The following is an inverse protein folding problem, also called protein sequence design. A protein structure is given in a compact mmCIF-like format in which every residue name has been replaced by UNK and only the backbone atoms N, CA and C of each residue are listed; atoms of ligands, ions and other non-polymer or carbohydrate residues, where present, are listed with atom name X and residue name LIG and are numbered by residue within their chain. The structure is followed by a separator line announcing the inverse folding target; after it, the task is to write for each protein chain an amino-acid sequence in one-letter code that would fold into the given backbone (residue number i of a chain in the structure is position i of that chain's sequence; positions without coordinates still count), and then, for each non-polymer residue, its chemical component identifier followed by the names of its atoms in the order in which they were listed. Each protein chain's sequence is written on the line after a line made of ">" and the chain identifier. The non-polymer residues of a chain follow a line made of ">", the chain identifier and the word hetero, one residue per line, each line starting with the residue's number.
data_IF_935837975979
#
_entry.id   IF_935837975979
#
_cell.length_a   1.000
_cell.length_b   1.000
_cell.length_c   1.000
_cell.angle_alpha   90.00
_cell.angle_beta   90.00
_cell.angle_gamma   90.00
#
_symmetry.space_group_name_H-M   'P 1'
#
loop_
_entity.id
_entity.type
_entity.pdbx_description
1 polymer ?
#
# COMPACT_ATOMS: atom_id res chain seq x y z
N UNK A 1 -1.76 20.30 28.02
CA UNK A 1 -1.73 19.95 26.70
C UNK A 1 -0.43 21.11 26.57
N UNK A 2 0.59 21.71 26.33
CA UNK A 2 1.36 22.88 25.42
C UNK A 2 1.28 22.85 23.71
N UNK A 3 0.68 23.74 23.33
CA UNK A 3 0.99 24.18 22.40
C UNK A 3 0.89 25.44 21.31
N UNK A 4 1.87 26.01 20.80
CA UNK A 4 2.19 26.81 20.32
C UNK A 4 2.66 26.50 18.78
N UNK A 5 1.92 27.87 18.14
CA UNK A 5 2.21 28.55 16.50
C UNK A 5 1.56 26.73 15.70
N UNK A 6 0.67 26.70 16.20
CA UNK A 6 -0.54 25.24 15.87
C UNK A 6 -1.36 25.80 15.11
N UNK A 7 -1.78 25.04 13.94
CA UNK A 7 -3.39 24.87 13.39
C UNK A 7 -3.63 23.32 13.67
N UNK A 8 -5.16 23.40 14.27
CA UNK A 8 -5.85 22.10 13.93
C UNK A 8 -7.14 21.81 13.53
N UNK A 9 -7.79 21.12 12.84
CA UNK A 9 -8.62 20.74 11.92
C UNK A 9 -9.46 19.89 12.66
N UNK A 10 -10.85 20.19 12.13
CA UNK A 10 -11.86 19.43 12.76
C UNK A 10 -11.76 18.21 12.56
N UNK A 11 -12.54 17.64 14.19
CA UNK A 11 -12.68 15.91 14.42
C UNK A 11 -11.51 15.75 15.02
N UNK A 12 -9.94 16.63 15.44
CA UNK A 12 -9.02 16.24 15.75
C UNK A 12 -9.47 16.00 17.21
N UNK A 13 -8.15 15.32 17.70
CA UNK A 13 -7.96 15.58 19.17
C UNK A 13 -6.56 15.47 20.03
N UNK A 14 -5.96 16.52 20.65
CA UNK A 14 -4.99 16.83 21.64
C UNK A 14 -5.44 16.45 22.90
N UNK A 15 -4.83 15.69 23.46
CA UNK A 15 -4.88 15.44 25.14
C UNK A 15 -3.55 14.98 25.51
N UNK A 16 -3.69 14.34 27.13
CA UNK A 16 -2.82 13.34 27.85
C UNK A 16 -1.55 14.16 27.52
N UNK A 17 -1.32 15.72 28.31
CA UNK A 17 -0.15 16.15 28.03
C UNK A 17 0.69 16.53 26.94
N UNK A 18 0.27 16.03 25.69
CA UNK A 18 1.11 16.32 24.62
C UNK A 18 1.25 17.48 24.36
N UNK A 19 2.85 17.77 23.78
CA UNK A 19 3.37 19.13 23.59
C UNK A 19 3.64 19.38 21.64
N UNK A 20 3.43 20.55 21.29
CA UNK A 20 3.24 20.95 20.21
C UNK A 20 4.15 22.17 20.16
N UNK A 21 4.57 21.99 18.53
CA UNK A 21 4.91 23.18 18.40
C UNK A 21 5.18 23.68 16.89
N UNK A 22 4.72 24.45 16.00
CA UNK A 22 4.49 24.91 14.76
C UNK A 22 4.33 23.44 14.20
N UNK A 23 3.23 23.12 14.66
CA UNK A 23 2.72 22.14 13.96
C UNK A 23 1.39 22.01 13.35
N UNK A 24 0.79 21.54 12.27
CA UNK A 24 -0.41 21.38 11.54
C UNK A 24 -0.87 19.88 11.56
N UNK A 25 -2.27 20.00 12.88
CA UNK A 25 -2.80 18.61 13.06
C UNK A 25 -4.14 18.19 12.27
N UNK A 26 -4.15 17.69 11.29
CA UNK A 26 -5.69 17.75 10.33
C UNK A 26 -6.84 16.94 10.89
N UNK A 27 -7.18 16.41 10.11
CA UNK A 27 -9.03 16.50 10.29
C UNK A 27 -9.14 14.58 11.00
N UNK A 28 -9.48 14.44 12.20
CA UNK A 28 -9.49 12.95 13.05
C UNK A 28 -8.21 12.83 13.61
N UNK A 29 -6.86 13.97 13.60
CA UNK A 29 -5.67 13.29 13.88
C UNK A 29 -6.06 13.65 15.35
N UNK A 30 -5.46 12.29 16.26
CA UNK A 30 -5.44 11.86 17.32
C UNK A 30 -3.94 11.92 18.01
N UNK A 31 -3.63 12.91 18.99
CA UNK A 31 -2.06 13.17 19.59
C UNK A 31 -2.19 13.43 20.93
N UNK A 32 -1.69 12.17 21.88
CA UNK A 32 -1.97 12.51 23.62
C UNK A 32 -0.82 11.51 23.77
N UNK A 33 -0.98 11.23 25.15
CA UNK A 33 -0.50 10.41 25.97
C UNK A 33 1.33 10.79 25.86
N UNK A 34 1.54 11.99 26.45
CA UNK A 34 2.74 12.75 26.41
C UNK A 34 4.10 12.75 24.72
N UNK A 35 3.25 12.47 23.80
CA UNK A 35 3.50 13.31 22.78
C UNK A 35 4.06 14.35 22.32
N UNK A 36 5.29 14.32 21.64
CA UNK A 36 5.83 15.67 21.56
C UNK A 36 5.97 15.74 19.86
N UNK A 37 5.94 16.90 19.35
CA UNK A 37 5.77 17.49 17.95
C UNK A 37 6.54 18.66 18.07
N UNK A 38 7.34 18.84 16.92
CA UNK A 38 7.93 20.15 16.14
C UNK A 38 7.64 20.62 14.90
N UNK A 39 7.23 21.45 14.25
CA UNK A 39 7.73 21.47 12.91
C UNK A 39 7.15 20.48 11.75
N UNK A 40 6.09 19.87 12.65
CA UNK A 40 5.28 18.90 11.54
C UNK A 40 4.21 19.36 11.67
N UNK A 41 3.69 18.60 10.31
CA UNK A 41 2.40 18.48 9.37
C UNK A 41 1.70 16.93 9.72
N UNK A 42 0.38 16.26 10.46
CA UNK A 42 -0.10 15.27 10.60
C UNK A 42 -1.66 15.31 9.54
N UNK A 43 -2.02 14.59 8.47
CA UNK A 43 -2.71 14.86 7.93
C UNK A 43 -4.02 13.60 8.36
N UNK A 44 -5.28 13.88 7.67
CA UNK A 44 -6.22 12.91 8.11
C UNK A 44 -5.45 11.57 8.73
N UNK A 45 -6.64 11.44 10.01
CA UNK A 45 -6.54 10.19 10.85
C UNK A 45 -5.47 9.54 11.27
N UNK A 46 -4.51 10.75 11.34
CA UNK A 46 -3.35 9.96 11.81
C UNK A 46 -3.31 10.06 13.20
N UNK A 47 -2.29 8.67 14.14
CA UNK A 47 -2.24 8.81 15.61
C UNK A 47 -0.66 8.95 16.03
N UNK A 48 -0.56 10.10 16.97
CA UNK A 48 0.73 10.58 18.15
C UNK A 48 0.70 10.12 19.20
N UNK A 49 0.87 9.02 19.42
CA UNK A 49 0.87 9.02 20.77
C UNK A 49 2.54 8.37 21.50
N UNK A 50 2.54 8.59 22.39
CA UNK A 50 4.34 7.83 23.18
C UNK A 50 5.44 8.06 22.28
N UNK A 51 6.12 9.21 22.08
CA UNK A 51 7.21 9.02 21.41
C UNK A 51 7.76 10.90 20.97
N UNK A 52 8.28 11.40 19.94
CA UNK A 52 8.38 11.89 19.23
C UNK A 52 8.68 12.25 17.82
N UNK A 53 8.44 13.70 17.28
CA UNK A 53 8.32 13.86 15.75
C UNK A 53 8.69 15.47 15.63
N UNK A 54 9.59 15.23 14.71
CA UNK A 54 10.10 16.61 14.22
C UNK A 54 10.79 16.75 12.99
N UNK A 55 10.18 17.71 12.38
CA UNK A 55 10.68 18.20 10.58
C UNK A 55 9.64 17.15 9.51
N UNK A 56 8.40 16.66 10.42
CA UNK A 56 7.79 15.44 9.57
C UNK A 56 6.96 15.85 8.83
N UNK A 57 6.50 15.03 7.30
CA UNK A 57 5.57 15.05 6.48
C UNK A 57 4.48 13.57 7.45
N UNK A 58 3.59 13.65 7.78
CA UNK A 58 3.15 12.37 8.10
C UNK A 58 1.25 12.86 7.37
N UNK A 59 1.35 11.86 6.32
CA UNK A 59 0.18 11.83 5.47
C UNK A 59 -0.57 11.01 5.98
N UNK A 60 -1.95 11.08 5.87
CA UNK A 60 -3.10 10.05 6.17
C UNK A 60 -2.59 9.02 6.77
N UNK A 61 -3.28 8.55 8.35
CA UNK A 61 -2.70 6.96 8.67
C UNK A 61 -1.55 6.65 9.08
N UNK A 62 -1.01 7.64 8.96
CA UNK A 62 1.02 7.68 9.99
C UNK A 62 0.64 7.60 11.51
N UNK A 63 0.56 6.29 11.78
CA UNK A 63 0.19 5.88 13.19
C UNK A 63 1.83 5.58 14.14
N UNK A 64 1.85 6.07 15.23
CA UNK A 64 2.61 5.52 16.45
C UNK A 64 2.13 5.43 17.57
N UNK A 65 2.20 4.30 18.44
CA UNK A 65 1.29 4.45 19.64
C UNK A 65 2.51 3.52 20.83
N UNK A 66 3.49 3.37 20.66
CA UNK A 66 4.47 3.07 21.70
C UNK A 66 5.59 3.91 21.82
N UNK A 67 6.06 4.02 23.32
CA UNK A 67 7.61 4.10 23.42
C UNK A 67 8.28 3.23 23.17
N UNK A 68 9.59 3.97 22.22
CA UNK A 68 10.36 5.63 22.61
C UNK A 68 10.27 5.82 21.01
N UNK A 69 9.50 5.74 20.11
CA UNK A 69 9.04 6.53 18.90
C UNK A 69 9.90 7.72 18.46
N UNK A 70 11.22 7.51 17.46
CA UNK A 70 10.96 9.10 17.40
C UNK A 70 10.85 8.76 15.49
N UNK A 71 10.43 10.03 15.09
CA UNK A 71 10.09 10.31 13.63
C UNK A 71 11.05 11.64 13.57
N UNK A 72 11.99 11.59 12.94
CA UNK A 72 12.79 12.59 12.05
C UNK A 72 12.66 13.26 10.38
N UNK A 73 12.53 14.32 10.11
CA UNK A 73 12.97 14.39 8.83
C UNK A 73 12.42 13.71 7.28
N UNK A 74 11.35 13.34 7.53
CA UNK A 74 10.88 11.82 6.64
C UNK A 74 9.21 12.42 5.56
N UNK A 75 9.05 12.12 4.85
CA UNK A 75 7.67 11.78 4.57
C UNK A 75 6.93 9.77 4.95
N UNK A 76 6.03 10.43 5.67
CA UNK A 76 5.09 8.94 5.96
C UNK A 76 3.74 9.61 5.58
N UNK A 77 3.56 7.73 4.89
CA UNK A 77 1.98 7.98 4.70
C UNK A 77 1.60 6.39 5.03
N UNK A 78 0.19 6.56 5.61
CA UNK A 78 -0.42 5.19 5.77
C UNK A 78 0.80 4.18 6.59
N UNK A 79 1.51 4.88 7.45
CA UNK A 79 2.38 4.25 8.04
C UNK A 79 2.26 4.03 9.37
N UNK A 80 2.82 2.54 9.80
CA UNK A 80 2.93 2.39 10.91
C UNK A 80 4.65 1.95 11.48
N UNK A 81 4.91 2.99 12.69
CA UNK A 81 5.61 2.78 13.54
C UNK A 81 6.10 1.74 14.53
N UNK A 82 6.69 0.47 14.38
CA UNK A 82 7.10 -0.14 15.62
C UNK A 82 7.80 0.44 16.97
N UNK A 83 7.22 -0.02 18.16
CA UNK A 83 8.06 0.71 18.72
C UNK A 83 9.46 0.50 19.41
N UNK A 84 10.19 2.04 19.86
CA UNK A 84 11.38 1.83 19.24
C UNK A 84 11.88 1.89 18.19
N UNK A 85 11.06 2.48 17.29
CA UNK A 85 11.75 3.36 15.40
C UNK A 85 12.26 4.57 16.06
N UNK A 86 13.53 4.32 15.07
CA UNK A 86 14.34 5.54 15.13
C UNK A 86 14.54 5.55 14.05
N UNK A 87 15.14 7.15 13.82
CA UNK A 87 16.01 7.20 12.47
C UNK A 87 17.36 8.50 12.82
N UNK A 88 18.33 8.61 11.90
CA UNK A 88 19.05 9.43 12.28
C UNK A 88 19.16 10.15 10.61
N UNK A 89 19.36 11.53 10.81
CA UNK A 89 19.73 11.93 9.73
C UNK A 89 21.05 12.90 9.82
N UNK A 90 22.40 12.64 10.98
CA UNK A 90 23.12 13.11 10.77
C UNK A 90 24.02 12.87 10.08
N UNK A 91 23.95 13.30 8.89
CA UNK A 91 25.04 13.30 7.68
C UNK A 91 26.04 14.75 7.20
N UNK A 92 26.96 14.39 7.84
CA UNK A 92 27.83 16.11 7.68
C UNK A 92 28.15 16.38 6.37
N UNK A 93 28.29 15.22 5.12
CA UNK A 93 28.25 15.72 3.81
C UNK A 93 28.02 16.19 3.06
N UNK A 94 25.73 15.64 3.50
CA UNK A 94 24.81 16.37 2.64
C UNK A 94 24.23 18.13 2.62
N UNK A 95 24.90 18.28 3.36
CA UNK A 95 24.33 20.14 4.21
C UNK A 95 22.74 19.44 4.16
N UNK A 96 22.10 20.10 4.67
CA UNK A 96 20.50 19.93 5.54
C UNK A 96 19.76 19.23 5.28
N UNK A 97 19.65 18.78 3.80
CA UNK A 97 18.31 18.49 2.95
C UNK A 97 19.01 17.21 2.42
N UNK A 98 18.30 15.76 3.77
CA UNK A 98 18.31 14.44 3.54
C UNK A 98 16.89 13.95 4.80
N UNK A 99 16.25 13.45 3.73
CA UNK A 99 14.93 12.99 4.38
C UNK A 99 14.97 11.50 4.13
N UNK A 100 13.96 10.63 5.12
CA UNK A 100 13.57 9.62 4.52
C UNK A 100 12.30 10.18 3.66
N UNK A 101 11.85 8.68 2.61
CA UNK A 101 10.65 8.71 2.47
C UNK A 101 9.92 7.33 2.37
N UNK A 102 8.99 7.07 3.37
CA UNK A 102 8.37 5.95 3.78
C UNK A 102 7.15 6.14 2.65
N UNK A 103 7.31 5.45 1.69
CA UNK A 103 5.98 5.44 0.73
C UNK A 103 4.50 4.76 1.81
N UNK A 104 3.01 5.04 0.75
CA UNK A 104 2.33 4.66 1.47
C UNK A 104 2.46 2.98 1.77
N UNK A 105 1.89 2.96 3.60
CA UNK A 105 1.17 1.44 4.28
C UNK A 105 3.01 1.10 4.76
N UNK A 106 4.23 1.57 4.26
CA UNK A 106 5.08 1.05 4.63
C UNK A 106 5.20 1.03 6.04
N UNK A 107 6.18 0.13 7.04
CA UNK A 107 5.61 -0.21 8.78
C UNK A 107 7.60 -0.45 8.76
N UNK A 108 7.57 -0.39 9.97
CA UNK A 108 8.70 -0.38 10.97
C UNK A 108 8.56 -1.78 12.14
N UNK A 109 9.53 -2.43 12.21
CA UNK A 109 9.21 -3.48 13.12
C UNK A 109 9.74 -2.71 14.80
N UNK A 110 9.77 -3.67 15.53
CA UNK A 110 10.16 -2.76 16.96
C UNK A 110 11.39 -2.58 17.06
N UNK A 111 12.19 -1.63 17.04
CA UNK A 111 13.36 -1.05 17.48
C UNK A 111 14.12 -1.34 16.00
N UNK A 112 13.39 -0.83 15.02
CA UNK A 112 14.30 -0.61 13.50
C UNK A 112 15.01 0.60 13.62
N UNK A 113 15.82 0.60 13.30
CA UNK A 113 16.75 1.72 12.59
C UNK A 113 16.75 1.99 11.22
N UNK A 114 17.06 3.88 10.77
CA UNK A 114 17.05 3.71 9.56
C UNK A 114 18.26 5.17 9.09
N UNK A 115 19.24 5.07 8.60
CA UNK A 115 19.89 6.23 8.35
C UNK A 115 19.51 6.87 7.01
N UNK A 116 19.08 8.18 7.05
CA UNK A 116 18.89 8.66 6.35
C UNK A 116 19.98 9.89 5.56
N UNK A 117 19.35 9.62 3.96
CA UNK A 117 18.25 9.57 3.64
C UNK A 117 18.01 7.70 3.30
N UNK A 118 16.86 7.30 3.03
CA UNK A 118 16.20 6.39 2.36
C UNK A 118 14.87 6.00 1.84
N UNK A 119 14.74 5.73 0.81
CA UNK A 119 13.70 5.64 -0.06
C UNK A 119 12.57 4.02 0.36
N UNK A 120 11.48 4.00 0.66
CA UNK A 120 11.22 2.36 0.88
C UNK A 120 9.87 2.49 -0.04
N UNK A 121 9.89 1.63 -0.97
CA UNK A 121 9.23 1.03 -1.96
C UNK A 121 7.60 0.80 -1.03
N UNK A 122 6.30 1.61 -1.26
CA UNK A 122 4.88 1.35 -0.81
C UNK A 122 4.65 -0.22 -0.48
N UNK A 123 3.89 -0.12 0.88
CA UNK A 123 4.15 -1.23 1.71
C UNK A 123 4.65 -2.23 1.92
N UNK A 124 6.19 -1.48 2.11
CA UNK A 124 7.50 -2.30 2.41
C UNK A 124 7.80 -2.29 4.10
N UNK A 125 7.82 -3.95 4.15
CA UNK A 125 8.43 -3.07 5.83
C UNK A 125 9.34 -3.48 6.11
N UNK A 126 10.12 -3.07 6.93
CA UNK A 126 11.34 -2.86 7.65
C UNK A 126 11.59 -3.42 9.09
N UNK A 127 12.56 -3.73 9.08
CA UNK A 127 12.86 -4.39 10.78
C UNK A 127 14.19 -4.68 10.62
N UNK A 128 14.67 -3.70 12.16
CA UNK A 128 16.46 -4.12 12.61
C UNK A 128 17.24 -2.90 12.05
N UNK A 129 18.37 -2.91 12.63
CA UNK A 129 19.08 -1.55 12.16
C UNK A 129 19.91 -1.58 10.76
N UNK A 130 18.96 -0.45 10.21
CA UNK A 130 20.13 0.06 8.58
C UNK A 130 20.57 0.96 9.05
N UNK A 131 21.70 0.98 8.77
CA UNK A 131 22.88 1.80 9.01
C UNK A 131 23.32 2.39 7.63
N UNK A 132 22.77 2.15 6.05
CA UNK A 132 23.13 2.21 5.03
C UNK A 132 22.04 3.09 4.54
N UNK A 133 22.36 3.93 3.51
CA UNK A 133 21.39 4.62 2.84
C UNK A 133 20.85 3.30 1.63
N UNK A 134 19.48 3.28 1.58
CA UNK A 134 18.79 2.35 0.10
C UNK A 134 17.72 3.04 -0.67
N UNK A 135 17.77 2.61 -2.05
CA UNK A 135 16.39 2.90 -2.41
C UNK A 135 15.64 1.77 -3.15
N UNK A 136 15.00 1.51 -2.89
CA UNK A 136 13.42 0.29 -3.47
C UNK A 136 12.18 0.89 -3.41
N UNK A 137 12.18 2.11 -4.10
CA UNK A 137 10.72 2.52 -4.44
C UNK A 137 10.34 1.57 -5.11
N UNK A 138 11.16 1.22 -6.25
CA UNK A 138 10.13 0.26 -7.48
C UNK A 138 10.05 -1.14 -7.23
N UNK A 139 10.76 -1.47 -5.66
CA UNK A 139 10.10 -2.91 -5.66
C UNK A 139 9.16 -2.84 -3.56
N UNK A 140 7.72 -2.45 -4.28
CA UNK A 140 6.61 -2.59 -3.23
C UNK A 140 6.58 -3.59 -2.69
N UNK A 141 5.56 -3.94 -1.59
CA UNK A 141 5.37 -4.97 -0.92
C UNK A 141 6.77 -6.03 -0.29
N UNK A 142 7.52 -5.20 -0.11
CA UNK A 142 9.21 -6.09 0.15
C UNK A 142 8.77 -6.39 1.55
N UNK A 143 9.92 -6.82 1.97
CA UNK A 143 10.75 -6.94 3.13
C UNK A 143 11.83 -6.57 3.09
N UNK A 144 12.12 -5.76 4.21
CA UNK A 144 13.73 -5.11 4.62
C UNK A 144 14.14 -5.36 5.61
N UNK A 145 15.21 -6.31 6.02
CA UNK A 145 15.42 -7.41 7.24
C UNK A 145 17.31 -7.14 7.32
N UNK A 146 17.40 -6.19 8.81
CA UNK A 146 18.82 -6.35 8.79
C UNK A 146 19.52 -7.79 9.47
N UNK A 147 20.44 -8.29 8.51
CA UNK A 147 20.94 -9.54 8.57
C UNK A 147 22.95 -9.63 8.26
N UNK A 148 23.70 -9.92 9.29
CA UNK A 148 24.87 -9.77 9.59
C UNK A 148 25.30 -8.13 9.18
N UNK A 149 24.79 -7.54 9.46
CA UNK A 149 24.92 -6.42 9.15
C UNK A 149 24.44 -5.43 7.91
N UNK A 150 23.93 -6.09 7.17
CA UNK A 150 23.27 -5.90 6.09
C UNK A 150 21.95 -5.66 5.73
N UNK A 151 21.55 -4.88 4.75
CA UNK A 151 20.13 -4.63 4.54
C UNK A 151 19.88 -5.50 3.36
N UNK A 152 19.09 -6.61 3.97
CA UNK A 152 18.61 -7.70 2.87
C UNK A 152 16.92 -7.54 2.74
N UNK A 153 16.96 -7.72 1.37
CA UNK A 153 15.62 -7.12 0.73
C UNK A 153 14.97 -8.69 0.39
N UNK A 154 13.75 -9.10 0.84
CA UNK A 154 12.85 -9.67 0.17
C UNK A 154 11.91 -9.34 -1.00
N UNK A 155 12.13 -9.47 -1.90
CA UNK A 155 10.87 -8.58 -2.77
C UNK A 155 9.48 -9.36 -2.49
N UNK A 156 8.59 -8.75 -2.85
CA UNK A 156 7.11 -8.64 -2.77
C UNK A 156 6.60 -10.16 -1.69
N UNK A 157 7.18 -10.18 -0.75
CA UNK A 157 7.12 -10.58 0.54
C UNK A 157 5.99 -10.62 1.18
N UNK A 158 5.70 -8.99 1.34
CA UNK A 158 4.43 -8.31 1.56
C UNK A 158 3.06 -8.38 0.87
N UNK A 159 2.36 -9.02 0.31
CA UNK A 159 1.77 -9.31 -0.58
C UNK A 159 1.19 -10.08 -0.02
N UNK A 160 1.36 -10.98 0.42
CA UNK A 160 0.35 -12.20 0.57
C UNK A 160 0.49 -12.31 2.10
N UNK A 161 0.69 -11.38 2.81
CA UNK A 161 0.97 -11.41 4.26
C UNK A 161 -0.65 -11.35 5.03
N UNK A 162 -1.31 -11.52 6.06
CA UNK A 162 -2.69 -11.60 6.63
C UNK A 162 -2.11 -9.41 7.02
N UNK A 163 -1.32 -9.61 7.73
CA UNK A 163 -0.93 -8.24 7.89
C UNK A 163 -1.46 -6.98 6.92
N UNK A 164 -0.31 -6.83 5.67
CA UNK A 164 -1.46 -6.17 4.13
C UNK A 164 -2.32 -5.48 4.00
N UNK A 165 -3.35 -7.14 4.29
CA UNK A 165 -4.83 -7.61 3.96
C UNK A 165 -5.63 -6.89 5.15
N UNK A 166 -5.16 -6.69 6.57
CA UNK A 166 -5.83 -6.24 7.50
C UNK A 166 -5.69 -4.81 7.49
N UNK A 167 -4.88 -4.76 7.17
CA UNK A 167 -4.14 -2.65 7.52
C UNK A 167 -5.33 -1.90 6.26
N UNK A 168 -5.53 -2.46 5.21
CA UNK A 168 -5.62 -1.75 3.94
C UNK A 168 -7.22 -2.02 4.43
N UNK A 169 -7.87 -2.92 4.61
CA UNK A 169 -9.26 -2.60 4.95
C UNK A 169 -9.89 -1.65 6.35
N UNK A 170 -8.66 -1.42 7.57
CA UNK A 170 -8.45 -1.27 8.32
C UNK A 170 -9.36 0.46 8.16
N UNK A 171 -8.20 0.63 7.10
CA UNK A 171 -8.33 2.47 7.20
C UNK A 171 -9.28 3.25 6.99
N UNK A 172 -10.75 2.60 5.55
CA UNK A 172 -11.99 3.21 5.30
C UNK A 172 -12.73 3.24 7.21
N UNK A 173 -12.44 1.95 7.16
CA UNK A 173 -13.24 1.32 8.40
C UNK A 173 -13.15 2.22 9.87
N UNK A 174 -11.83 2.92 9.65
CA UNK A 174 -11.28 3.77 10.60
C UNK A 174 -11.11 5.11 10.11
N UNK A 175 -11.98 5.64 9.04
CA UNK A 175 -11.63 7.11 9.11
C UNK A 175 -12.45 7.98 9.88
N UNK A 176 -12.19 8.70 10.57
CA UNK A 176 -12.61 9.14 11.80
C UNK A 176 -12.93 10.80 11.56
N UNK A 177 -12.85 11.13 9.94
CA UNK A 177 -13.34 12.37 9.84
C UNK A 177 -14.94 12.42 9.35
N UNK A 178 -15.26 12.77 10.51
CA UNK A 178 -17.10 13.56 10.63
C UNK A 178 -17.57 14.67 9.98
N UNK A 179 -16.68 15.79 9.67
CA UNK A 179 -16.83 16.68 8.80
C UNK A 179 -17.41 16.27 7.44
N UNK A 180 -18.93 16.78 6.87
CA UNK A 180 -19.06 17.14 5.95
C UNK A 180 -18.14 17.53 4.77
N UNK A 181 -17.39 18.42 4.87
CA UNK A 181 -16.11 18.72 3.87
C UNK A 181 -14.49 17.93 4.16
N UNK A 182 -14.65 16.76 3.97
CA UNK A 182 -13.12 16.05 3.75
C UNK A 182 -12.07 16.71 3.04
N UNK A 183 -11.32 17.56 4.15
CA UNK A 183 -9.91 18.61 3.07
C UNK A 183 -9.25 17.61 2.03
N UNK A 184 -8.97 16.41 2.48
CA UNK A 184 -7.89 15.58 2.46
C UNK A 184 -8.55 14.62 1.73
N UNK A 185 -7.71 14.17 0.46
CA UNK A 185 -8.37 13.40 -0.71
C UNK A 185 -7.66 12.14 -0.79
N UNK A 186 -8.37 11.08 -0.37
CA UNK A 186 -7.78 9.81 0.37
C UNK A 186 -8.14 8.75 -0.74
N UNK A 187 -7.46 8.38 -1.12
CA UNK A 187 -7.75 6.83 -1.89
C UNK A 187 -7.20 5.77 -1.18
N UNK A 188 -8.07 4.32 -0.78
CA UNK A 188 -7.98 3.04 -0.28
C UNK A 188 -7.42 2.25 -0.60
N UNK A 189 -7.40 1.85 -2.15
CA UNK A 189 -6.91 1.01 -2.97
C UNK A 189 -5.43 0.37 -2.55
N UNK A 190 -5.83 -0.78 -1.97
CA UNK A 190 -4.30 -1.89 -2.15
C UNK A 190 -3.41 -1.42 -3.53
N UNK A 191 -4.38 -2.45 -4.66
CA UNK A 191 -3.77 -2.65 -5.70
C UNK A 191 -4.24 -1.65 -6.76
N UNK A 192 -3.53 -0.46 -7.41
CA UNK A 192 -3.79 0.56 -7.88
C UNK A 192 -3.24 0.80 -9.05
N UNK A 193 -3.45 1.65 -10.00
CA UNK A 193 -2.35 2.27 -10.89
C UNK A 193 -1.05 2.42 -10.37
N UNK A 194 -0.75 3.37 -9.46
CA UNK A 194 0.22 3.30 -8.81
C UNK A 194 1.25 2.73 -8.35
N UNK A 195 0.74 1.56 -7.31
CA UNK A 195 1.57 0.03 -6.79
C UNK A 195 1.47 -1.19 -8.33
N UNK A 196 0.61 -1.42 -9.13
CA UNK A 196 0.59 -1.99 -9.85
C UNK A 196 1.53 -1.49 -11.03
N UNK A 197 1.50 -0.16 -11.06
CA UNK A 197 2.86 0.33 -12.07
C UNK A 197 4.20 0.47 -11.73
N UNK A 198 4.30 0.39 -9.89
CA UNK A 198 5.54 0.19 -9.59
C UNK A 198 6.07 -1.71 -9.59
N UNK A 199 5.20 -2.18 -9.24
CA UNK A 199 5.58 -3.89 -9.62
C UNK A 199 5.94 -4.07 -11.30
N UNK A 200 5.22 -3.83 -12.34
CA UNK A 200 5.79 -3.50 -13.40
C UNK A 200 7.30 -3.09 -13.21
N UNK A 201 7.78 -2.05 -13.03
CA UNK A 201 9.34 -1.78 -12.96
C UNK A 201 9.96 -2.82 -12.28
N UNK A 202 9.59 -3.57 -11.46
CA UNK A 202 10.13 -4.26 -10.34
C UNK A 202 10.22 -5.17 -10.70
N UNK A 203 9.21 -5.61 -11.59
CA UNK A 203 9.74 -7.13 -12.65
C UNK A 203 10.65 -7.02 -13.86
N UNK A 204 11.03 -5.68 -14.05
CA UNK A 204 11.84 -5.51 -15.59
C UNK A 204 13.29 -5.34 -14.33
N UNK A 205 13.26 -4.91 -13.05
CA UNK A 205 14.79 -4.66 -12.12
C UNK A 205 14.98 -6.47 -11.80
N UNK A 206 14.31 -6.81 -11.17
CA UNK A 206 14.33 -8.85 -10.82
C UNK A 206 15.08 -9.30 -12.11
N UNK A 207 14.45 -9.21 -13.06
CA UNK A 207 14.41 -9.82 -14.57
C UNK A 207 15.55 -9.72 -14.78
N UNK A 208 16.55 -8.27 -15.01
CA UNK A 208 17.43 -7.67 -15.04
C UNK A 208 18.45 -8.40 -14.41
N UNK A 209 18.30 -8.53 -12.85
CA UNK A 209 19.20 -8.76 -11.81
C UNK A 209 19.57 -10.48 -11.78
N UNK A 210 18.31 -10.74 -12.53
CA UNK A 210 18.36 -12.39 -12.54
C UNK A 210 19.39 -12.78 -13.82
N UNK A 211 19.44 -12.00 -14.78
CA UNK A 211 20.02 -12.01 -16.32
C UNK A 211 21.89 -11.89 -16.34
N UNK A 212 22.08 -10.82 -15.12
CA UNK A 212 22.95 -10.03 -14.86
C UNK A 212 23.74 -10.82 -13.56
N UNK A 213 22.95 -11.59 -12.83
CA UNK A 213 23.56 -12.58 -12.31
C UNK A 213 24.45 -13.64 -12.51
N UNK A 214 25.64 -13.97 -11.85
CA UNK A 214 25.80 -15.70 -11.96
C UNK A 214 25.05 -16.28 -11.21
N UNK A 215 25.01 -17.84 -11.40
CA UNK A 215 23.92 -18.54 -10.85
C UNK A 215 24.58 -19.44 -9.49
N UNK A 216 26.20 -18.91 -9.15
CA UNK A 216 26.91 -18.94 -8.25
C UNK A 216 27.03 -18.44 -7.15
N UNK A 217 26.79 -16.65 -7.16
CA UNK A 217 26.27 -15.22 -6.38
C UNK A 217 25.10 -16.04 -5.39
N UNK A 218 25.32 -16.12 -4.36
CA UNK A 218 24.32 -16.01 -3.28
C UNK A 218 23.33 -14.95 -3.21
N UNK A 219 24.13 -13.95 -3.16
CA UNK A 219 23.19 -12.44 -3.56
C UNK A 219 23.65 -11.55 -4.45
N UNK A 220 22.92 -10.46 -4.71
CA UNK A 220 22.84 -9.71 -5.38
C UNK A 220 23.16 -7.98 -5.09
N UNK A 221 23.48 -7.33 -5.28
CA UNK A 221 23.14 -6.19 -4.56
C UNK A 221 22.29 -4.89 -5.61
N UNK A 222 21.77 -4.27 -5.19
CA UNK A 222 21.15 -3.33 -5.95
C UNK A 222 20.68 -2.34 -4.62
N UNK A 223 20.60 -0.86 -5.41
CA UNK A 223 20.77 0.39 -4.78
C UNK A 223 20.54 0.51 -3.07
N UNK A 224 22.19 0.00 -2.20
CA UNK A 224 22.05 -0.05 -0.92
C UNK A 224 21.67 -1.44 -0.33
N UNK A 225 20.47 -2.16 -1.23
CA UNK A 225 20.29 -3.46 -0.17
C UNK A 225 20.87 -4.44 -1.47
N UNK A 226 20.65 -5.71 -0.49
CA UNK A 226 21.55 -6.50 -0.57
C UNK A 226 19.73 -8.22 -1.04
N UNK A 227 19.71 -8.91 -2.16
CA UNK A 227 18.99 -9.64 -2.32
C UNK A 227 19.46 -11.51 -2.78
N UNK A 228 18.70 -12.06 -1.90
CA UNK A 228 18.82 -13.15 -2.11
C UNK A 228 18.82 -13.77 -3.51
N UNK A 229 19.15 -14.19 -4.19
CA UNK A 229 18.93 -15.01 -5.70
C UNK A 229 17.80 -15.52 -5.84
N UNK A 230 17.51 -16.44 -5.00
CA UNK A 230 16.52 -17.31 -5.39
C UNK A 230 15.56 -16.35 -5.25
N UNK A 231 14.97 -15.39 -4.45
CA UNK A 231 14.21 -14.29 -4.12
C UNK A 231 13.87 -13.14 -5.63
N UNK A 232 14.45 -13.01 -6.70
CA UNK A 232 14.51 -12.75 -7.68
C UNK A 232 13.06 -13.01 -8.31
N UNK A 233 13.48 -14.28 -8.52
CA UNK A 233 12.52 -15.15 -9.55
C UNK A 233 11.15 -15.15 -8.53
N UNK A 234 11.10 -15.95 -7.53
CA UNK A 234 10.09 -15.51 -6.60
C UNK A 234 9.00 -14.27 -6.32
N UNK A 235 9.93 -13.14 -6.55
CA UNK A 235 9.25 -12.01 -6.56
C UNK A 235 8.94 -11.24 -7.42
N UNK A 236 9.58 -11.19 -8.76
CA UNK A 236 8.88 -10.56 -10.00
C UNK A 236 7.63 -11.46 -10.46
N UNK A 237 7.24 -13.51 -10.07
CA UNK A 237 6.18 -14.39 -10.25
C UNK A 237 5.23 -13.73 -9.41
N UNK A 238 5.46 -13.22 -8.28
CA UNK A 238 4.57 -12.98 -7.04
C UNK A 238 4.11 -11.46 -7.62
N UNK A 239 4.77 -10.66 -8.20
CA UNK A 239 3.99 -9.35 -8.62
C UNK A 239 3.10 -9.21 -10.00
N UNK A 240 4.12 -10.54 -10.99
CA UNK A 240 2.92 -10.81 -11.93
C UNK A 240 1.96 -11.42 -11.36
N UNK A 241 1.50 -12.27 -10.69
CA UNK A 241 0.17 -12.85 -9.89
C UNK A 241 -0.73 -11.68 -9.49
N UNK A 242 -0.12 -10.36 -8.70
CA UNK A 242 -0.98 -9.31 -8.26
C UNK A 242 -1.27 -8.57 -9.19
N UNK A 243 -0.37 -8.62 -10.43
CA UNK A 243 -0.98 -7.75 -11.95
C UNK A 243 -2.25 -8.54 -12.20
N UNK A 244 -2.02 -9.77 -12.20
CA UNK A 244 -3.49 -10.59 -13.04
C UNK A 244 -4.52 -10.64 -11.86
N UNK A 245 -4.58 -10.61 -10.69
CA UNK A 245 -5.58 -9.76 -10.31
C UNK A 245 -6.17 -8.42 -10.07
N UNK A 246 -5.47 -7.44 -9.91
CA UNK A 246 -5.55 -6.26 -10.20
C UNK A 246 -6.49 -6.10 -11.54
N UNK A 247 -5.80 -6.88 -12.45
CA UNK A 247 -6.51 -6.75 -14.12
C UNK A 247 -7.30 -7.12 -14.09
N UNK A 248 -7.70 -8.43 -13.53
CA UNK A 248 -9.19 -9.65 -13.66
C UNK A 248 -10.48 -8.52 -12.68
N UNK A 249 -9.74 -7.99 -11.58
CA UNK A 249 -11.04 -7.32 -10.91
C UNK A 249 -11.46 -5.94 -11.45
N UNK A 250 -10.26 -5.14 -12.29
CA UNK A 250 -11.46 -4.24 -12.83
C UNK A 250 -12.37 -4.82 -13.67
N UNK A 251 -11.59 -5.54 -14.57
CA UNK A 251 -12.06 -6.31 -16.01
C UNK A 251 -13.53 -7.19 -15.46
N UNK A 252 -13.59 -7.67 -14.73
CA UNK A 252 -15.05 -8.31 -13.85
C UNK A 252 -16.29 -7.69 -13.49
N UNK A 253 -15.20 -6.19 -12.93
CA UNK A 253 -16.51 -5.17 -12.00
C UNK A 253 -16.95 -4.37 -13.50
N UNK A 254 -16.82 -3.91 -14.12
CA UNK A 254 -17.52 -3.86 -15.43
C UNK A 254 -18.10 -4.47 -16.41
N UNK A 255 -17.45 -5.70 -16.36
CA UNK A 255 -18.62 -6.89 -17.15
C UNK A 255 -19.70 -7.63 -16.21
N UNK A 256 -19.51 -7.52 -14.81
CA UNK A 256 -20.56 -8.07 -14.08
C UNK A 256 -21.37 -6.45 -14.32
N UNK A 257 -21.72 -5.94 -14.66
CA UNK A 257 -22.71 -4.38 -14.90
C UNK A 257 -23.61 -4.03 -16.25
N UNK A 258 -23.07 -5.41 -17.07
CA UNK A 258 -23.92 -5.40 -18.59
C UNK A 258 -25.02 -6.51 -18.33
N UNK A 259 -25.68 -6.22 -19.27
CA UNK A 259 -26.68 -7.10 -19.29
C UNK A 259 -26.72 -8.32 -20.02
N UNK A 260 -27.49 -9.17 -20.17
CA UNK A 260 -27.53 -10.28 -21.02
C UNK A 260 -28.26 -10.05 -22.35
N UNK A 261 -28.19 -9.29 -22.45
CA UNK A 261 -28.94 -8.60 -23.98
C UNK A 261 -27.81 -7.70 -25.06
N UNK A 262 -26.70 -7.46 -23.92
CA UNK A 262 -25.34 -6.55 -25.02
C UNK A 262 -24.85 -7.31 -25.51
N UNK A 263 -24.53 -6.79 -26.99
CA UNK A 263 -23.47 -7.80 -28.00
C UNK A 263 -22.37 -7.46 -27.71
N UNK A 264 -21.37 -8.56 -28.23
CA UNK A 264 -19.92 -7.79 -28.53
C UNK A 264 -19.32 -6.75 -28.51
N UNK A 265 -20.25 -6.18 -29.90
CA UNK A 265 -19.59 -4.70 -30.06
C UNK A 265 -20.27 -3.55 -28.90
N UNK A 266 -21.06 -3.69 -28.41
CA UNK A 266 -21.57 -3.23 -26.94
C UNK A 266 -20.88 -3.29 -26.06
N UNK A 267 -20.24 -4.30 -25.67
CA UNK A 267 -19.22 -4.75 -24.82
C UNK A 267 -18.01 -4.22 -24.84
N UNK A 268 -17.66 -4.11 -25.83
CA UNK A 268 -15.93 -3.47 -26.74
C UNK A 268 -16.37 -1.90 -26.58
N UNK A 269 -17.30 -1.43 -26.90
CA UNK A 269 -17.51 0.23 -26.54
C UNK A 269 -17.82 0.44 -25.34
N UNK A 270 -18.50 0.00 -24.17
CA UNK A 270 -18.41 -0.27 -22.80
C UNK A 270 -17.41 -0.33 -21.96
N UNK A 271 -16.78 -1.09 -22.57
CA UNK A 271 -15.27 -1.57 -22.19
C UNK A 271 -14.06 -0.06 -22.52
N UNK A 272 -14.36 0.35 -23.63
CA UNK A 272 -13.37 1.16 -24.17
C UNK A 272 -13.47 2.76 -22.86
N UNK A 273 -12.05 3.03 -22.71
CA UNK A 273 -12.33 4.44 -22.40
C UNK A 273 -12.41 5.47 -23.16
N UNK A 274 -13.71 6.20 -22.32
CA UNK A 274 -13.66 7.74 -22.71
C UNK A 274 -12.63 8.45 -23.48
N UNK A 275 -11.83 8.56 -22.78
CA UNK A 275 -10.75 9.75 -22.93
C UNK A 275 -9.43 8.30 -22.79
N UNK A 276 -8.02 9.17 -23.00
CA UNK A 276 -6.77 8.63 -23.06
C UNK A 276 -6.30 9.19 -21.65
N UNK A 277 -6.56 9.67 -20.82
CA UNK A 277 -6.48 10.40 -19.29
C UNK A 277 -5.93 9.14 -18.65
N UNK A 278 -4.94 9.82 -17.93
CA UNK A 278 -4.58 8.77 -17.06
C UNK A 278 -3.48 7.25 -17.31
N UNK A 279 -3.03 7.08 -18.54
CA UNK A 279 -2.16 6.64 -19.10
C UNK A 279 -0.42 7.12 -18.70
N UNK A 280 0.37 5.83 -17.87
CA UNK A 280 1.64 5.98 -17.94
C UNK A 280 1.86 6.00 -16.28
N UNK A 281 2.74 7.23 -16.04
CA UNK A 281 3.06 6.61 -14.24
C UNK A 281 2.47 7.51 -13.40
N UNK A 282 1.54 7.01 -12.56
CA UNK A 282 1.10 7.47 -11.39
C UNK A 282 1.95 7.84 -10.04
N UNK A 283 1.68 9.12 -9.35
CA UNK A 283 1.70 9.48 -8.20
C UNK A 283 0.98 9.00 -6.95
N UNK A 284 1.48 9.48 -5.96
CA UNK A 284 0.79 9.53 -4.34
C UNK A 284 1.33 10.50 -3.93
N UNK A 285 0.55 11.60 -3.64
CA UNK A 285 0.50 12.99 -2.99
C UNK A 285 0.19 12.56 -1.70
N UNK A 286 0.79 11.43 -1.12
CA UNK A 286 0.74 11.38 0.70
C UNK A 286 -0.80 11.39 0.55
N UNK A 287 -1.11 10.65 0.03
CA UNK A 287 -2.78 9.97 0.39
C UNK A 287 -4.07 10.03 -1.09
N UNK A 288 -3.83 10.88 -1.98
CA UNK A 288 -4.38 11.30 -3.69
C UNK A 288 -3.15 9.94 -4.46
N UNK A 289 -4.41 9.49 -5.21
CA UNK A 289 -3.55 8.90 -6.04
C UNK A 289 -3.76 9.38 -7.38
N UNK A 290 -3.18 9.90 -8.38
CA UNK A 290 -3.13 10.59 -9.57
C UNK A 290 -2.40 10.22 -10.44
N UNK A 291 -2.78 10.10 -11.69
CA UNK A 291 -2.04 10.14 -13.31
C UNK A 291 -0.42 11.30 -13.04
N UNK A 292 0.55 11.04 -13.02
CA UNK A 292 1.85 11.98 -12.99
C UNK A 292 1.30 13.08 -14.34
N UNK A 293 0.97 12.86 -15.13
CA UNK A 293 0.69 14.07 -16.58
C UNK A 293 -0.43 15.19 -16.11
N UNK A 294 -1.64 14.79 -15.41
CA UNK A 294 -2.35 15.48 -14.69
C UNK A 294 -1.54 16.68 -13.65
N UNK A 295 -0.65 16.12 -12.76
CA UNK A 295 -0.15 16.63 -11.42
C UNK A 295 0.58 17.53 -12.19
N UNK A 296 1.68 16.86 -13.35
CA UNK A 296 2.27 17.72 -14.05
C UNK A 296 1.65 19.25 -14.62
N UNK A 297 0.66 18.74 -15.59
CA UNK A 297 -0.31 20.02 -15.93
C UNK A 297 -0.72 21.10 -14.94
N UNK A 298 -1.01 20.82 -13.28
CA UNK A 298 -1.45 21.15 -12.57
C UNK A 298 -0.35 22.23 -11.96
N UNK A 299 0.58 22.06 -11.91
CA UNK A 299 1.45 22.34 -11.59
C UNK A 299 2.18 23.11 -12.38
N UNK A 300 2.13 23.32 -13.82
CA UNK A 300 2.40 24.16 -14.96
C UNK A 300 1.01 25.27 -14.81
N UNK A 301 -0.12 24.91 -14.61
CA UNK A 301 -0.84 26.35 -14.81
C UNK A 301 -0.53 27.11 -13.61
N UNK A 302 -0.38 25.97 -12.05
CA UNK A 302 -0.08 27.23 -11.17
C UNK A 302 1.32 28.05 -11.43
N UNK A 303 2.54 27.63 -12.60
CA UNK A 303 3.29 28.37 -12.61
C UNK A 303 2.84 29.53 -13.54
N UNK A 304 2.41 29.29 -14.51
CA UNK A 304 1.42 30.31 -15.24
C UNK A 304 0.60 31.19 -14.54
N UNK A 305 -0.10 30.90 -13.36
CA UNK A 305 -1.04 32.17 -13.16
C UNK A 305 -2.22 31.62 -13.78
N UNK A 306 -1.94 30.46 -14.42
CA UNK A 306 -3.58 30.50 -14.75
C UNK A 306 -4.79 30.32 -14.00
N UNK A 307 -3.99 29.18 -12.40
CA UNK A 307 -4.45 28.75 -11.22
C UNK A 307 -3.86 29.72 -10.78
N UNK A 308 -4.94 30.80 -9.77
CA UNK A 308 -3.90 31.67 -9.37
C UNK A 308 -4.31 32.27 -7.75
N UNK A 309 -5.68 31.33 -7.58
CA UNK A 309 -6.11 31.28 -5.73
C UNK A 309 -5.54 29.68 -5.69
N UNK A 310 -5.71 29.54 -4.21
CA UNK A 310 -5.96 28.26 -3.39
C UNK A 310 -6.99 27.89 -3.63
N UNK A 311 -8.45 28.56 -3.59
CA UNK A 311 -9.91 27.96 -4.20
C UNK A 311 -9.32 27.06 -5.66
N UNK A 312 -8.91 27.86 -6.51
CA UNK A 312 -8.43 26.88 -7.87
C UNK A 312 -8.22 25.94 -8.19
N UNK A 313 -6.92 26.10 -6.97
CA UNK A 313 -6.26 25.01 -6.60
C UNK A 313 -6.79 23.64 -6.44
N UNK A 314 -7.33 23.67 -5.08
CA UNK A 314 -8.12 23.02 -4.27
C UNK A 314 -9.50 22.47 -5.71
N UNK A 315 -10.46 22.89 -6.56
CA UNK A 315 -11.41 22.41 -7.25
C UNK A 315 -10.53 21.53 -8.24
N UNK A 316 -9.43 21.87 -8.45
CA UNK A 316 -8.25 20.77 -9.71
C UNK A 316 -8.03 20.01 -8.87
N UNK A 317 -7.81 19.68 -7.91
CA UNK A 317 -7.38 18.73 -6.67
C UNK A 317 -8.42 17.94 -6.58
N UNK A 318 -9.94 18.16 -6.41
CA UNK A 318 -10.94 17.62 -6.38
C UNK A 318 -11.28 17.04 -7.47
N UNK A 319 -11.16 17.88 -8.72
CA UNK A 319 -11.76 17.25 -10.14
C UNK A 319 -10.99 16.23 -10.48
N UNK A 320 -9.32 16.09 -10.43
CA UNK A 320 -8.51 14.73 -10.56
C UNK A 320 -8.56 13.31 -9.67
N UNK A 321 -8.91 14.31 -8.87
CA UNK A 321 -9.67 13.01 -7.77
C UNK A 321 -11.19 12.31 -7.76
N UNK A 322 -11.64 12.39 -8.37
CA UNK A 322 -12.92 12.57 -8.31
C UNK A 322 -12.96 11.43 -10.16
N UNK A 323 -12.37 12.19 -10.45
CA UNK A 323 -11.67 11.36 -12.02
C UNK A 323 -11.21 10.02 -11.82
N UNK A 324 -10.51 9.83 -10.42
CA UNK A 324 -9.93 8.60 -10.00
C UNK A 324 -10.66 7.25 -11.20
N UNK A 325 -11.50 7.13 -10.72
CA UNK A 325 -12.23 5.41 -11.39
C UNK A 325 -11.89 5.64 -13.04
N UNK A 326 -12.25 6.38 -13.82
CA UNK A 326 -12.03 6.64 -15.03
C UNK A 326 -10.92 7.27 -15.53
N UNK A 327 -9.60 7.52 -14.82
CA UNK A 327 -8.47 7.53 -15.30
C UNK A 327 -7.97 5.83 -14.97
N UNK A 328 -8.04 5.54 -13.75
CA UNK A 328 -7.59 4.34 -13.40
C UNK A 328 -8.07 3.31 -14.28
N UNK A 329 -9.21 3.38 -15.33
CA UNK A 329 -9.54 2.28 -16.00
C UNK A 329 -8.85 2.94 -17.65
N UNK A 330 -8.76 3.95 -17.65
CA UNK A 330 -8.27 3.99 -18.78
C UNK A 330 -6.68 3.35 -18.99
N UNK A 331 -5.69 3.26 -17.71
CA UNK A 331 -4.70 2.69 -17.48
C UNK A 331 -4.32 1.42 -17.49
N UNK A 332 -5.79 0.70 -16.76
CA UNK A 332 -5.98 -1.07 -16.96
C UNK A 332 -5.98 -1.10 -18.59
N UNK A 333 -6.95 -0.49 -19.42
CA UNK A 333 -6.82 -0.82 -20.73
C UNK A 333 -5.60 -0.47 -21.19
N UNK A 334 -4.73 0.45 -21.22
CA UNK A 334 -3.40 0.48 -21.46
C UNK A 334 -2.27 -0.48 -21.29
N UNK A 335 -2.73 -1.29 -20.21
CA UNK A 335 -1.99 -2.38 -19.66
C UNK A 335 -2.36 -3.81 -20.18
N UNK A 336 -3.81 -3.74 -20.32
CA UNK A 336 -4.06 -4.52 -20.93
C UNK A 336 -3.72 -5.06 -22.75
N UNK A 337 -3.66 -3.55 -23.24
CA UNK A 337 -3.25 -4.23 -24.96
C UNK A 337 -1.48 -4.71 -24.72
N UNK A 338 -0.94 -3.55 -23.80
CA UNK A 338 0.02 -3.86 -23.53
C UNK A 338 0.87 -5.40 -23.32
N UNK A 339 -0.16 -6.18 -22.59
CA UNK A 339 -0.04 -7.41 -21.88
C UNK A 339 -0.21 -8.68 -22.96
N UNK A 340 -1.48 -7.90 -24.15
CA UNK A 340 -1.92 -8.93 -24.69
C UNK A 340 -0.96 -8.57 -26.53
N UNK A 341 -0.49 -7.55 -26.52
CA UNK A 341 0.23 -7.46 -27.73
C UNK A 341 -0.84 -6.49 -29.09
N UNK A 342 -1.85 -6.50 -28.43
CA UNK A 342 -3.11 -6.15 -29.63
C UNK A 342 -3.45 -4.84 -29.02
N UNK A 343 -4.23 -4.25 -30.22
CA UNK A 343 -5.53 -2.89 -29.72
C UNK A 343 -6.58 -3.66 -29.08
N UNK A 344 -7.42 -2.88 -28.15
CA UNK A 344 -7.90 -3.17 -27.13
C UNK A 344 -9.38 -3.35 -28.80
N UNK A 345 -9.75 -2.54 -29.75
CA UNK A 345 -10.81 -2.70 -30.69
C UNK A 345 -10.29 -4.24 -31.24
N UNK A 346 -9.23 -4.83 -30.95
CA UNK A 346 -9.36 -6.21 -31.65
C UNK A 346 -9.47 -7.55 -30.30
N UNK A 347 -9.84 -6.80 -29.22
CA UNK A 347 -10.27 -7.66 -28.52
C UNK A 347 -11.26 -8.63 -28.51
N UNK A 348 -11.37 -9.87 -28.23
CA UNK A 348 -12.37 -10.82 -28.66
C UNK A 348 -12.30 -11.55 -27.07
N UNK A 349 -13.64 -12.30 -27.22
CA UNK A 349 -14.50 -12.84 -25.97
C UNK A 349 -13.61 -14.27 -25.71
N UNK A 350 -12.41 -14.70 -26.58
CA UNK A 350 -11.64 -15.82 -25.90
C UNK A 350 -10.71 -14.57 -25.09
N UNK A 351 -10.10 -13.50 -25.49
CA UNK A 351 -8.98 -12.83 -24.75
C UNK A 351 -9.99 -12.79 -23.65
N UNK A 352 -11.29 -12.05 -23.32
CA UNK A 352 -11.07 -12.12 -22.12
C UNK A 352 -11.73 -12.91 -21.27
N UNK A 353 -12.20 -14.21 -21.53
CA UNK A 353 -12.06 -15.46 -21.17
C UNK A 353 -10.68 -15.96 -20.32
N UNK A 354 -9.50 -15.48 -21.34
CA UNK A 354 -8.26 -15.78 -20.65
C UNK A 354 -7.93 -14.64 -19.12
N UNK A 355 -8.40 -13.47 -19.38
CA UNK A 355 -8.32 -12.58 -18.20
C UNK A 355 -8.83 -13.32 -17.02
N UNK A 356 -10.56 -13.72 -17.03
CA UNK A 356 -11.07 -14.01 -16.28
C UNK A 356 -10.73 -15.25 -15.52
N UNK A 357 -10.10 -16.00 -16.19
CA UNK A 357 -9.17 -17.41 -15.96
C UNK A 357 -8.22 -16.56 -14.80
N UNK A 358 -7.32 -16.01 -15.77
CA UNK A 358 -6.14 -15.62 -14.86
C UNK A 358 -6.26 -14.88 -13.89
N UNK A 359 -6.96 -14.23 -13.60
CA UNK A 359 -7.82 -13.20 -12.34
C UNK A 359 -8.27 -14.58 -11.60
N UNK A 360 -8.93 -15.42 -11.64
CA UNK A 360 -9.48 -16.43 -11.00
C UNK A 360 -8.31 -17.58 -10.35
N UNK A 361 -7.69 -17.98 -10.94
CA UNK A 361 -6.47 -18.88 -10.81
C UNK A 361 -5.60 -17.93 -9.78
N UNK A 362 -4.80 -16.68 -10.02
CA UNK A 362 -4.38 -15.46 -9.36
C UNK A 362 -4.77 -15.42 -7.88
N UNK A 363 -5.91 -15.21 -8.04
CA UNK A 363 -6.76 -14.34 -6.73
C UNK A 363 -6.99 -15.80 -5.88
N UNK A 364 -7.21 -16.63 -6.43
CA UNK A 364 -7.25 -18.33 -5.24
C UNK A 364 -5.74 -18.73 -4.81
N UNK A 365 -5.20 -18.38 -6.16
CA UNK A 365 -3.28 -18.96 -5.33
C UNK A 365 -3.46 -17.52 -4.45
N UNK A 366 -3.45 -16.22 -4.49
CA UNK A 366 -2.90 -15.10 -3.44
C UNK A 366 -3.95 -15.31 -2.25
N UNK A 367 -4.99 -15.67 -1.79
CA UNK A 367 -6.07 -16.09 -0.94
C UNK A 367 -5.37 -17.48 -0.28
N UNK A 368 -4.80 -18.31 -0.74
CA UNK A 368 -4.12 -19.32 -0.37
C UNK A 368 -2.87 -19.12 0.24
N UNK A 369 -2.07 -17.57 0.00
CA UNK A 369 -0.93 -17.62 0.59
C UNK A 369 -1.31 -17.21 1.48
N UNK A 370 -2.59 -16.11 1.84
CA UNK A 370 -2.63 -15.73 2.95
C UNK A 370 -3.65 -16.21 4.27
N UNK A 371 -4.06 -17.08 3.67
CA UNK A 371 -4.29 -18.27 4.35
C UNK A 371 -3.43 -19.10 5.09
N UNK A 372 -2.13 -19.60 4.62
CA UNK A 372 -1.29 -19.96 4.77
C UNK A 372 -0.27 -19.27 5.61
N UNK A 373 -0.34 -18.14 5.52
CA UNK A 373 0.65 -16.87 6.55
C UNK A 373 -0.47 -16.53 7.96
N UNK A 374 -2.28 -16.99 7.82
CA UNK A 374 -2.72 -16.69 8.75
C UNK A 374 -2.63 -17.62 9.95
N UNK A 375 -2.50 -19.05 9.40
CA UNK A 375 -2.14 -19.99 9.76
C UNK A 375 -0.94 -19.98 11.25
N UNK A 376 0.05 -19.18 11.01
CA UNK A 376 1.24 -18.87 11.67
C UNK A 376 0.56 -18.59 12.70
N UNK A 377 -0.67 -17.44 13.14
CA UNK A 377 -1.34 -17.44 14.50
C UNK A 377 -1.42 -18.05 14.98
N UNK A 378 -1.76 -19.08 14.79
CA UNK A 378 -2.22 -19.91 15.87
C UNK A 378 -0.99 -20.96 16.11
N UNK A 379 0.29 -21.03 15.34
CA UNK A 379 0.96 -22.10 16.18
C UNK A 379 1.25 -22.08 17.35
N UNK A 380 2.23 -23.58 18.25
CA UNK A 380 2.08 -23.68 19.70
C UNK A 380 2.83 -22.64 20.41
N UNK A 381 3.83 -21.64 19.45
CA UNK A 381 4.68 -20.83 20.36
C UNK A 381 3.47 -19.37 20.35
N UNK A 382 2.75 -18.93 19.89
CA UNK A 382 1.92 -18.01 19.89
C UNK A 382 1.15 -18.63 21.12
N UNK A 383 0.66 -19.41 21.75
CA UNK A 383 0.13 -19.79 23.36
C UNK A 383 0.92 -19.79 24.57
N UNK A 384 2.11 -19.21 24.05
CA UNK A 384 3.55 -19.54 25.45
C UNK A 384 2.69 -18.16 25.98
N UNK A 385 1.56 -17.52 26.58
CA UNK A 385 1.27 -16.30 27.06
C UNK A 385 0.02 -16.79 27.56
N UNK A 386 -0.81 -18.07 27.74
CA UNK A 386 -1.86 -18.61 27.87
C UNK A 386 -1.57 -19.51 28.79
N UNK A 387 -2.81 -19.37 29.52
CA UNK A 387 -2.61 -20.47 30.63
C UNK A 387 -1.69 -20.51 32.02
N UNK A 388 -1.79 -18.94 32.63
CA UNK A 388 -0.23 -19.09 33.19
C UNK A 388 0.18 -19.84 34.67
N UNK A 389 -0.78 -20.87 35.11
CA UNK A 389 -0.63 -21.66 36.11
C UNK A 389 -1.17 -23.12 35.39
N UNK A 390 -1.33 -23.53 34.26
CA UNK A 390 -1.92 -24.49 34.10
C UNK A 390 -1.13 -25.36 33.41
N UNK A 391 -1.70 -26.49 33.20
CA UNK A 391 -1.00 -27.85 32.12
C UNK A 391 -0.79 -27.31 30.71
N UNK A 392 -0.53 -27.90 29.66
CA UNK A 392 -0.96 -27.61 28.28
C UNK A 392 -2.20 -27.77 27.82
N UNK A 393 -2.97 -28.31 28.66
CA UNK A 393 -4.75 -28.48 28.01
C UNK A 393 -5.33 -27.14 28.28
N UNK A 394 -4.96 -27.32 30.04
CA UNK A 394 -5.25 -25.52 30.16
C UNK A 394 -4.46 -24.23 29.63
N UNK A 395 -3.56 -24.13 29.17
CA UNK A 395 -2.66 -23.41 27.71
C UNK A 395 -3.86 -23.27 26.77
N UNK A 396 -4.09 -24.56 26.66
CA UNK A 396 -4.76 -24.82 24.59
C UNK A 396 -6.38 -24.33 24.71
N UNK A 397 -6.78 -24.50 26.03
CA UNK A 397 -8.33 -23.98 26.06
C UNK A 397 -8.14 -22.67 26.33
N UNK A 398 -7.05 -21.97 27.20
CA UNK A 398 -7.50 -20.88 27.33
C UNK A 398 -6.91 -19.90 25.91
N UNK A 399 -6.39 -20.28 25.19
CA UNK A 399 -5.59 -19.80 23.93
C UNK A 399 -6.59 -19.84 22.77
N UNK A 400 -7.64 -20.93 22.75
CA UNK A 400 -8.94 -21.36 22.06
C UNK A 400 -10.17 -20.20 22.86
N UNK A 401 -10.53 -20.16 23.79
CA UNK A 401 -10.74 -18.92 24.47
C UNK A 401 -10.82 -17.62 24.21
N UNK A 402 -9.82 -16.86 24.06
CA UNK A 402 -9.69 -15.60 23.77
C UNK A 402 -9.22 -15.36 22.05
N UNK A 403 -8.87 -16.53 21.23
CA UNK A 403 -8.26 -16.53 20.05
C UNK A 403 -9.36 -17.12 18.98
N UNK A 404 -10.08 -18.39 19.61
CA UNK A 404 -10.93 -18.84 18.64
C UNK A 404 -9.87 -19.85 17.97
N UNK A 405 -10.97 -21.11 17.46
CA UNK A 405 -10.02 -21.80 16.58
C UNK A 405 -9.63 -21.09 15.28
N UNK A 406 -8.35 -21.71 14.32
CA UNK A 406 -8.22 -21.40 12.52
C UNK A 406 -9.70 -21.32 12.39
N UNK A 407 -10.31 -22.46 12.21
CA UNK A 407 -11.68 -22.59 11.43
C UNK A 407 -12.50 -21.33 11.68
N UNK A 408 -12.73 -20.98 12.82
CA UNK A 408 -13.93 -20.36 13.23
C UNK A 408 -13.11 -18.37 13.33
N UNK A 409 -11.98 -18.64 13.14
CA UNK A 409 -11.61 -17.58 12.79
C UNK A 409 -12.15 -16.58 11.85
N UNK A 410 -12.92 -15.46 12.16
CA UNK A 410 -13.50 -14.36 11.13
C UNK A 410 -12.95 -13.95 10.39
N UNK A 411 -11.56 -13.70 10.07
CA UNK A 411 -11.12 -13.45 9.12
C UNK A 411 -10.75 -14.95 7.73
N UNK A 412 -10.57 -15.68 8.01
CA UNK A 412 -10.37 -16.74 8.07
C UNK A 412 -11.69 -17.24 6.93
N UNK A 413 -12.95 -17.26 7.68
CA UNK A 413 -13.88 -17.01 7.17
C UNK A 413 -14.15 -16.48 5.77
N UNK A 414 -13.15 -15.12 6.46
CA UNK A 414 -13.82 -13.80 4.77
C UNK A 414 -13.29 -14.40 3.89
N UNK A 415 -11.74 -14.63 3.91
CA UNK A 415 -11.23 -15.17 2.90
C UNK A 415 -11.59 -16.17 2.31
N UNK A 416 -11.64 -17.22 2.78
CA UNK A 416 -12.56 -18.61 2.37
C UNK A 416 -13.40 -18.06 1.46
N UNK A 417 -14.60 -17.53 1.82
CA UNK A 417 -16.19 -17.21 1.21
C UNK A 417 -15.34 -15.71 0.21
N UNK A 418 -14.71 -15.47 0.50
CA UNK A 418 -14.12 -14.68 -0.68
C UNK A 418 -13.46 -15.55 -2.18
N UNK A 419 -12.68 -16.28 -1.69
CA UNK A 419 -12.02 -17.44 -2.78
C UNK A 419 -13.61 -18.10 -3.21
N UNK A 420 -14.93 -18.80 -3.05
CA UNK A 420 -15.59 -19.15 -2.92
C UNK A 420 -16.52 -18.25 -4.13
N UNK A 421 -16.73 -16.87 -4.00
CA UNK A 421 -16.83 -15.67 -4.22
C UNK A 421 -15.88 -15.39 -5.61
N UNK A 422 -15.21 -15.77 -5.78
CA UNK A 422 -14.63 -15.30 -7.16
C UNK A 422 -15.07 -16.77 -8.01
N UNK A 423 -14.70 -17.48 -7.34
CA UNK A 423 -15.29 -19.03 -8.28
C UNK A 423 -16.53 -18.52 -9.29
N UNK A 424 -17.41 -18.37 -8.53
CA UNK A 424 -18.99 -18.04 -8.74
C UNK A 424 -19.10 -16.78 -9.79
N UNK A 425 -18.46 -16.01 -9.39
CA UNK A 425 -18.25 -14.50 -10.41
C UNK A 425 -17.53 -14.95 -11.83
N UNK A 426 -16.55 -15.55 -11.27
CA UNK A 426 -16.00 -16.43 -12.89
C UNK A 426 -16.67 -17.19 -13.77
N UNK A 427 -16.90 -17.89 -12.87
CA UNK A 427 -18.16 -19.05 -13.58
C UNK A 427 -19.10 -18.11 -14.58
N UNK A 428 -20.02 -16.95 -13.50
CA UNK A 428 -21.09 -16.08 -14.29
C UNK A 428 -20.71 -15.57 -15.45
N UNK A 429 -19.55 -15.00 -15.26
CA UNK A 429 -18.82 -14.11 -16.28
C UNK A 429 -18.62 -14.78 -17.51
N UNK A 430 -17.43 -15.82 -17.01
CA UNK A 430 -17.04 -16.63 -18.38
C UNK A 430 -18.62 -16.80 -19.40
N UNK A 431 -19.52 -17.27 -18.09
CA UNK A 431 -20.88 -18.09 -19.03
C UNK A 431 -21.50 -16.87 -19.84
N UNK A 432 -21.35 -15.66 -19.29
CA UNK A 432 -21.81 -14.32 -20.27
C UNK A 432 -20.94 -14.22 -21.38
N UNK A 433 -19.56 -14.35 -21.41
CA UNK A 433 -18.99 -13.95 -22.24
C UNK A 433 -18.93 -15.14 -23.30
N UNK A 434 -19.23 -16.18 -22.99
CA UNK A 434 -19.13 -17.25 -24.47
C UNK A 434 -20.13 -17.25 -24.94
N UNK A 435 -21.44 -16.43 -24.84
CA UNK A 435 -22.94 -16.01 -25.31
C UNK A 435 -22.20 -14.78 -26.60
N UNK A 436 -21.15 -14.47 -26.63
CA UNK A 436 -20.98 -13.65 -27.72
C UNK A 436 -19.65 -14.28 -28.61
N UNK A 437 -19.64 -15.37 -28.97
CA UNK A 437 -18.91 -16.44 -29.30
C UNK A 437 -20.19 -17.04 -30.35
#
# INVERSE_FOLDING_TARGET
>A
VVAKEFIILSGARVDDAAILDRCFVGQGVRIGKQFSAENSAFFANCEGFHGEASSIFAGPYTVTHHKSTLLIAGLFSFYNAGSGTNQSNHMYKLGPVHQGILERGAKTGSFSYMMWPCRIGAFTGVIGKHYANFDTADLPFSYILESEGKSVLMPAMNLSTVGTRRDSAKWPNRDRRKDPNKLDLINFELLSPYTVGKMLRGIKVLKKLEEETSEEQAFVEYNGVSIKRPKLKVGYENYEMAIKVYLGNEIVKRLEKLSNETTFEDVKAKLMPKKSDGRGNWVDLAGMLAPQTAVENLLKAVRTGQIATVQDLINNLKAIYENYDQTAWSWCIDLVQKQLGIDFKEITPQHLVQIVNDWKESSLKLNNMILKDAEKEFDARRQIGFGIDGDEVTKARDFEAVRGTYEENKFVAEVKKESITIQKRAERVIALIEKWH
#
